data_IF_954459680963
#
_entry.id   IF_954459680963
#
_cell.length_a   1.000
_cell.length_b   1.000
_cell.length_c   1.000
_cell.angle_alpha   90.00
_cell.angle_beta   90.00
_cell.angle_gamma   90.00
#
_symmetry.space_group_name_H-M   'P 1'
#
loop_
_entity.id
_entity.type
_entity.pdbx_description
1 polymer ?
#
# COMPACT_ATOMS: atom_id res chain seq x y z
N UNK A 1 -15.77 -5.31 13.36
CA UNK A 1 -13.99 -4.17 13.53
C UNK A 1 -14.03 -3.47 12.52
N UNK A 2 -13.28 -4.62 11.44
CA UNK A 2 -13.00 -3.91 10.18
C UNK A 2 -13.80 -2.60 9.34
N UNK A 3 -15.17 -2.72 9.68
CA UNK A 3 -15.95 -1.81 9.00
C UNK A 3 -15.63 -0.04 9.43
N UNK A 4 -15.48 -0.87 10.94
CA UNK A 4 -15.04 0.99 11.59
C UNK A 4 -14.05 1.48 11.85
N UNK A 5 -12.71 0.71 11.19
CA UNK A 5 -11.75 1.07 10.88
C UNK A 5 -11.64 2.02 9.51
N UNK A 6 -12.27 1.17 8.33
CA UNK A 6 -12.27 1.82 7.06
C UNK A 6 -13.54 3.39 7.43
N UNK A 7 -14.13 3.11 8.33
CA UNK A 7 -14.78 4.70 8.18
C UNK A 7 -14.11 5.77 9.20
N UNK A 8 -12.98 5.57 9.54
CA UNK A 8 -11.71 6.22 9.92
C UNK A 8 -10.63 6.70 9.45
N UNK A 9 -10.49 7.63 8.81
CA UNK A 9 -9.22 8.37 7.85
C UNK A 9 -8.37 8.22 8.45
N UNK A 10 -7.83 8.04 9.54
CA UNK A 10 -6.66 7.76 10.24
C UNK A 10 -6.19 6.22 10.62
N UNK A 11 -7.21 5.79 10.65
CA UNK A 11 -7.07 3.81 10.77
C UNK A 11 -7.00 3.61 9.32
N UNK A 12 -7.18 4.17 8.20
CA UNK A 12 -7.38 3.88 7.04
C UNK A 12 -5.95 4.34 6.21
N UNK A 13 -5.04 5.19 7.12
CA UNK A 13 -4.22 6.06 6.40
C UNK A 13 -2.58 4.28 7.48
N UNK A 14 -3.59 4.03 8.65
CA UNK A 14 -2.36 2.97 9.17
C UNK A 14 -2.48 1.81 8.18
N UNK A 15 -3.79 1.46 7.73
CA UNK A 15 -3.53 0.05 6.97
C UNK A 15 -3.16 -0.30 5.57
N UNK A 16 -2.73 1.41 5.24
CA UNK A 16 -1.70 1.37 4.11
C UNK A 16 -0.33 1.22 4.32
N UNK A 17 0.09 0.82 5.65
CA UNK A 17 1.70 0.46 5.80
C UNK A 17 1.35 -1.25 5.67
N UNK A 18 0.29 -1.95 5.87
CA UNK A 18 0.34 -3.36 5.89
C UNK A 18 0.91 -4.02 4.31
N UNK A 19 0.09 -3.21 3.43
CA UNK A 19 0.44 -3.70 1.96
C UNK A 19 2.46 -3.38 1.62
N UNK A 20 2.37 -2.26 1.92
CA UNK A 20 3.98 -1.57 1.68
C UNK A 20 5.18 -2.51 2.69
N UNK A 21 4.63 -2.72 4.16
CA UNK A 21 5.62 -3.83 4.62
C UNK A 21 5.81 -4.90 4.39
N UNK A 22 4.68 -5.36 3.75
CA UNK A 22 4.51 -6.77 3.06
C UNK A 22 5.55 -7.29 1.95
N UNK A 23 6.35 -7.00 2.40
CA UNK A 23 8.46 -7.63 1.21
C UNK A 23 8.55 -8.63 1.83
N UNK A 24 9.23 -9.59 1.18
CA UNK A 24 9.50 -10.80 1.57
C UNK A 24 10.97 -10.15 1.38
N UNK A 25 11.48 -11.30 2.44
CA UNK A 25 13.17 -10.84 3.19
C UNK A 25 14.14 -10.74 2.35
N UNK A 26 14.07 -11.64 1.07
CA UNK A 26 14.81 -11.93 0.17
C UNK A 26 15.02 -11.35 -0.85
N UNK A 27 14.11 -10.32 -1.36
CA UNK A 27 14.33 -9.25 -1.93
C UNK A 27 14.41 -8.02 -1.64
N UNK A 28 14.60 -7.39 -0.21
CA UNK A 28 14.70 -6.83 -0.05
C UNK A 28 15.84 -5.62 -0.09
N UNK A 29 16.99 -6.42 -0.05
CA UNK A 29 18.27 -5.45 -1.42
C UNK A 29 17.44 -4.97 -2.54
N UNK A 30 17.23 -5.46 -3.41
CA UNK A 30 17.14 -4.70 -4.71
C UNK A 30 15.54 -3.76 -4.80
N UNK A 31 14.66 -3.77 -3.64
CA UNK A 31 13.34 -2.83 -3.74
C UNK A 31 13.61 -1.76 -2.58
N UNK A 32 15.19 -1.48 -1.95
CA UNK A 32 15.44 -1.04 -1.18
C UNK A 32 15.44 0.61 -1.43
N UNK A 33 15.61 1.00 -2.51
CA UNK A 33 15.07 2.40 -2.86
C UNK A 33 14.11 2.71 -3.16
N UNK A 34 13.10 1.85 -3.76
CA UNK A 34 11.18 1.94 -3.88
C UNK A 34 11.33 1.87 -2.64
N UNK A 35 11.24 0.81 -1.20
CA UNK A 35 10.83 0.55 -0.58
C UNK A 35 10.96 2.26 0.52
N UNK A 36 11.74 2.76 0.17
CA UNK A 36 12.50 3.99 0.84
C UNK A 36 11.41 5.31 0.54
N UNK A 37 11.19 5.48 -0.90
CA UNK A 37 10.28 5.84 -1.86
C UNK A 37 9.22 6.12 -1.81
N UNK A 38 8.41 4.65 -0.96
CA UNK A 38 6.77 4.29 -0.57
C UNK A 38 6.63 4.74 0.92
N UNK A 39 7.77 4.68 1.33
CA UNK A 39 7.58 5.10 3.06
C UNK A 39 7.50 6.32 2.84
N UNK A 40 8.29 7.28 2.34
CA UNK A 40 8.45 8.64 2.66
C UNK A 40 7.29 9.47 1.95
N UNK A 41 6.54 8.52 0.75
CA UNK A 41 5.11 9.25 0.47
C UNK A 41 3.94 8.56 1.20
N UNK A 42 4.16 7.28 2.03
CA UNK A 42 3.27 7.75 3.32
C UNK A 42 2.90 8.62 4.65
N UNK A 43 4.45 8.40 4.40
CA UNK A 43 4.80 9.47 6.39
C UNK A 43 4.10 10.69 5.31
N UNK A 44 3.77 11.17 4.30
CA UNK A 44 3.43 12.76 3.44
C UNK A 44 1.84 12.57 3.64
N UNK A 45 1.11 11.47 3.41
CA UNK A 45 -0.21 10.74 3.44
C UNK A 45 -0.45 11.03 4.67
N UNK A 46 0.51 10.65 5.84
CA UNK A 46 0.10 10.86 7.25
C UNK A 46 -0.42 11.98 7.53
N UNK A 47 0.84 12.83 6.92
CA UNK A 47 0.86 14.44 7.49
C UNK A 47 -0.45 14.74 7.07
N UNK A 48 -0.64 14.67 5.66
CA UNK A 48 -1.75 15.81 4.95
C UNK A 48 -2.92 15.19 5.45
N UNK A 49 -3.38 13.75 5.79
CA UNK A 49 -4.79 13.30 6.71
C UNK A 49 -4.61 13.71 7.67
N UNK A 50 -3.53 14.30 8.77
CA UNK A 50 -4.06 14.93 9.98
C UNK A 50 -4.07 16.53 9.84
N UNK A 51 -3.65 17.02 8.83
CA UNK A 51 -3.89 18.51 8.40
C UNK A 51 -5.57 18.43 7.35
N UNK A 52 -6.03 17.71 6.91
CA UNK A 52 -7.37 17.31 6.47
C UNK A 52 -7.19 17.98 5.44
N UNK A 53 -6.33 17.70 4.40
CA UNK A 53 -5.86 17.88 3.61
C UNK A 53 -6.33 16.80 2.07
N UNK A 54 -7.00 17.75 0.98
CA UNK A 54 -7.55 17.28 0.37
C UNK A 54 -6.37 16.26 -0.72
N UNK A 55 -5.20 17.35 -0.88
CA UNK A 55 -4.18 16.25 -1.70
C UNK A 55 -3.76 14.91 -0.73
N UNK A 56 -3.96 14.49 0.13
CA UNK A 56 -3.43 13.56 0.82
C UNK A 56 -4.03 12.03 0.55
N UNK A 57 -5.25 12.63 0.23
CA UNK A 57 -6.25 10.84 -0.80
C UNK A 57 -5.87 10.88 -1.79
N UNK A 58 -5.43 11.99 -2.87
CA UNK A 58 -4.68 11.65 -4.21
C UNK A 58 -3.25 11.11 -3.95
N UNK A 59 -2.57 11.07 -2.78
CA UNK A 59 -1.19 10.79 -2.60
C UNK A 59 -1.40 9.43 -1.92
N UNK A 60 -2.58 9.12 -1.94
CA UNK A 60 -2.70 8.37 -1.04
C UNK A 60 -2.84 6.63 -2.43
N UNK A 61 -4.16 6.77 -3.28
CA UNK A 61 -4.20 6.66 -3.98
C UNK A 61 -2.86 6.40 -5.16
N UNK A 62 -2.03 7.07 -5.20
CA UNK A 62 -0.83 6.82 -6.37
C UNK A 62 0.09 6.06 -5.26
N UNK A 63 0.36 6.23 -3.96
CA UNK A 63 0.68 5.45 -3.16
C UNK A 63 0.69 3.66 -3.34
N UNK A 64 -0.67 3.50 -2.72
CA UNK A 64 -1.45 1.95 -2.85
C UNK A 64 -1.13 1.84 -4.80
N UNK A 65 -1.36 2.43 -5.79
CA UNK A 65 -1.55 1.92 -7.14
C UNK A 65 0.06 2.23 -7.43
N UNK A 66 1.09 2.82 -7.13
CA UNK A 66 2.52 2.06 -7.11
C UNK A 66 2.91 1.39 -6.77
N UNK A 67 3.05 0.90 -5.31
CA UNK A 67 2.48 -0.82 -4.61
C UNK A 67 2.61 -1.98 -5.57
N UNK A 68 1.40 -1.29 -6.01
CA UNK A 68 0.49 -2.61 -6.75
C UNK A 68 1.06 -2.83 -7.80
N UNK A 69 1.25 -2.41 -8.65
CA UNK A 69 2.34 -1.99 -10.17
C UNK A 69 3.84 -2.44 -9.62
N UNK A 70 4.57 -2.06 -8.47
CA UNK A 70 6.27 -2.73 -8.60
C UNK A 70 5.89 -3.64 -7.94
N UNK A 71 4.31 -4.78 -7.11
CA UNK A 71 4.53 -6.28 -6.86
C UNK A 71 4.03 -6.81 -8.11
N UNK A 72 3.84 -6.25 -9.00
CA UNK A 72 3.18 -6.96 -9.83
C UNK A 72 4.52 -6.95 -10.53
N UNK A 73 5.17 -5.86 -11.14
CA UNK A 73 6.94 -6.07 -11.47
C UNK A 73 7.74 -7.26 -10.77
N UNK A 74 7.79 -7.25 -9.92
CA UNK A 74 8.34 -8.11 -8.97
C UNK A 74 8.23 -9.90 -8.83
N UNK A 75 6.77 -10.05 -8.59
CA UNK A 75 6.46 -11.44 -8.54
C UNK A 75 7.06 -12.37 -9.70
N UNK A 76 6.79 -11.75 -10.84
CA UNK A 76 7.01 -12.93 -12.23
C UNK A 76 8.46 -13.42 -12.17
N UNK A 77 9.54 -11.97 -11.97
CA UNK A 77 11.13 -12.54 -11.95
C UNK A 77 11.34 -13.51 -10.51
N UNK A 78 10.95 -13.34 -9.38
CA UNK A 78 11.20 -14.00 -8.33
C UNK A 78 10.12 -15.19 -7.84
N UNK A 79 9.33 -15.68 -8.43
CA UNK A 79 8.11 -16.63 -8.31
C UNK A 79 9.05 -17.84 -8.33
N UNK A 80 10.00 -18.06 -9.08
CA UNK A 80 10.83 -19.21 -9.09
C UNK A 80 12.16 -19.14 -9.11
N UNK A 81 12.51 -19.45 -8.03
CA UNK A 81 14.10 -19.61 -7.43
C UNK A 81 14.93 -20.02 -8.20
N UNK A 82 16.61 -19.53 -7.65
CA UNK A 82 17.81 -20.00 -8.77
C UNK A 82 17.90 -21.27 -9.06
N UNK A 83 17.52 -22.21 -8.32
CA UNK A 83 17.58 -23.45 -8.25
C UNK A 83 16.32 -24.22 -8.86
N UNK A 84 15.06 -23.21 -9.56
CA UNK A 84 13.93 -24.07 -10.74
C UNK A 84 12.85 -24.23 -9.58
N UNK A 85 12.91 -23.97 -8.47
CA UNK A 85 11.75 -24.23 -7.46
C UNK A 85 11.11 -23.33 -7.21
N UNK A 86 9.47 -23.50 -7.68
CA UNK A 86 8.59 -22.41 -7.16
C UNK A 86 8.77 -22.08 -5.73
N UNK A 87 8.38 -20.95 -5.19
CA UNK A 87 8.60 -20.39 -4.09
C UNK A 87 7.11 -20.20 -4.05
N UNK A 88 6.38 -20.52 -3.06
CA UNK A 88 5.09 -20.34 -2.89
C UNK A 88 4.95 -19.79 -1.43
N UNK A 89 5.30 -19.48 -0.90
CA UNK A 89 5.60 -18.33 0.12
C UNK A 89 5.80 -17.23 -0.18
N UNK A 90 6.97 -17.08 -0.99
CA UNK A 90 6.84 -15.59 -1.68
C UNK A 90 5.19 -15.20 -2.38
N UNK A 91 4.98 -16.55 -3.32
CA UNK A 91 3.89 -15.87 -3.91
C UNK A 91 2.59 -15.71 -3.20
N UNK A 92 2.39 -16.33 -1.92
CA UNK A 92 1.60 -16.11 -1.47
C UNK A 92 1.46 -14.64 -0.69
N UNK A 93 2.68 -14.03 0.09
CA UNK A 93 2.98 -12.58 0.00
C UNK A 93 2.89 -11.82 -0.63
N UNK A 94 3.24 -12.14 -1.92
CA UNK A 94 2.94 -10.99 -3.01
C UNK A 94 1.69 -11.05 -3.55
N UNK A 95 0.72 -12.24 -3.50
CA UNK A 95 -0.40 -12.40 -3.82
C UNK A 95 -1.44 -11.27 -2.86
N UNK A 96 -1.14 -11.70 -1.32
CA UNK A 96 -1.58 -11.25 -0.84
C UNK A 96 -1.54 -9.31 -0.62
N UNK A 97 -0.46 -9.10 -0.74
CA UNK A 97 -0.08 -7.79 -0.69
C UNK A 97 -1.02 -6.79 -1.86
N UNK A 98 -0.75 -7.28 -3.33
CA UNK A 98 -1.54 -7.01 -4.21
C UNK A 98 -3.02 -7.00 -4.21
N UNK A 99 -3.78 -8.01 -3.53
CA UNK A 99 -5.02 -8.07 -2.95
C UNK A 99 -5.13 -7.36 -1.98
N UNK A 100 -4.21 -6.83 -0.96
CA UNK A 100 -4.71 -5.90 0.16
C UNK A 100 -4.31 -3.90 -0.65
N UNK A 101 -3.19 -3.93 -1.31
CA UNK A 101 -3.36 -2.92 -2.09
C UNK A 101 -4.56 -2.76 -3.29
N UNK A 102 -4.55 -3.37 -3.31
CA UNK A 102 -5.75 -2.84 -4.99
C UNK A 102 -7.14 -2.77 -3.81
N UNK A 103 -7.71 -3.65 -2.83
CA UNK A 103 -8.65 -3.34 -2.35
C UNK A 103 -8.61 -1.71 -1.43
N UNK A 104 -7.32 -1.71 -0.53
CA UNK A 104 -7.38 -0.17 -0.79
C UNK A 104 -7.35 0.92 -1.45
N UNK A 105 -6.78 0.37 -2.74
CA UNK A 105 -6.85 1.53 -3.66
C UNK A 105 -8.72 1.81 -4.24
N UNK A 106 -9.33 1.31 -4.32
CA UNK A 106 -11.07 0.78 -4.72
C UNK A 106 -11.72 1.69 -3.68
N UNK A 107 -11.17 1.64 -2.61
CA UNK A 107 -11.68 2.26 -0.73
C UNK A 107 -11.59 3.29 -1.22
N UNK A 108 -10.02 3.62 -1.66
CA UNK A 108 -9.97 5.07 -1.28
C UNK A 108 -9.88 6.44 -2.26
N UNK A 109 -10.24 5.67 -3.45
CA UNK A 109 -10.88 6.05 -4.61
C UNK A 109 -12.48 6.91 -4.67
N UNK A 110 -13.38 6.13 -3.37
CA UNK A 110 -14.49 6.64 -2.87
C UNK A 110 -14.55 8.28 -2.80
N UNK A 111 -15.52 9.03 -3.24
CA UNK A 111 -15.72 10.14 -2.94
C UNK A 111 -16.12 10.66 -1.24
N UNK A 112 -16.53 9.41 -0.31
CA UNK A 112 -17.18 9.43 0.84
C UNK A 112 -15.98 9.41 1.51
N UNK A 113 -14.37 9.29 1.22
CA UNK A 113 -13.21 9.17 2.20
C UNK A 113 -12.74 10.79 1.96
N UNK A 114 -13.00 11.15 0.40
CA UNK A 114 -12.41 12.93 0.61
C UNK A 114 -13.43 13.83 1.26
N UNK A 115 -14.24 13.49 1.32
CA UNK A 115 -15.33 14.53 2.28
C UNK A 115 -14.90 14.10 3.40
N UNK A 116 -14.24 12.79 4.54
CA UNK A 116 -14.50 12.49 5.41
C UNK A 116 -12.73 13.09 5.75
N UNK A 117 -12.06 13.60 5.08
CA UNK A 117 -10.96 14.37 5.37
C UNK A 117 -10.87 15.40 5.19
N UNK A 118 -11.30 16.19 4.21
CA UNK A 118 -11.72 17.58 3.78
C UNK A 118 -12.78 18.50 4.87
N UNK A 119 -13.41 17.86 5.37
CA UNK A 119 -14.77 18.06 5.93
C UNK A 119 -14.45 18.10 7.69
N UNK A 120 -13.07 17.91 8.17
CA UNK A 120 -12.18 17.77 9.36
C UNK A 120 -11.89 19.45 9.93
N UNK A 121 -12.27 20.01 8.74
CA UNK A 121 -12.18 21.89 9.36
C UNK A 121 -13.13 22.48 10.06
#
# INVERSE_FOLDING_TARGET
MLNRMLKSPKALVFLQFIPVLLIPPSIFRQVAVLAVAELLFLIAVVIGVYQGRAWSQTLSIFVMGFNFITKLMLIFPHLVSESGQVDVLFGVIMVTSIALSGALLYYMDTPEVAVRIAGRR
#
